data_IF_673924654479
#
_entry.id   IF_673924654479
#
_cell.length_a   1.000
_cell.length_b   1.000
_cell.length_c   1.000
_cell.angle_alpha   90.00
_cell.angle_beta   90.00
_cell.angle_gamma   90.00
#
_symmetry.space_group_name_H-M   'P 1'
#
loop_
_entity.id
_entity.type
_entity.pdbx_description
1 polymer ?
#
# COMPACT_ATOMS: atom_id res chain seq x y z
N UNK A 1 37.50 -7.34 10.21
CA UNK A 1 36.61 -8.78 10.72
C UNK A 1 35.70 -9.41 9.80
N UNK A 2 34.78 -8.81 9.28
CA UNK A 2 33.56 -9.10 8.73
C UNK A 2 33.24 -8.95 7.12
N UNK A 3 34.45 -8.18 7.02
CA UNK A 3 34.51 -8.24 4.68
C UNK A 3 35.34 -9.86 4.53
N UNK A 4 36.36 -10.44 5.91
CA UNK A 4 37.13 -11.00 5.12
C UNK A 4 36.34 -12.73 5.01
N UNK A 5 35.02 -12.91 5.63
CA UNK A 5 34.34 -13.95 4.84
C UNK A 5 33.45 -13.66 3.93
N UNK A 6 33.77 -12.62 2.70
CA UNK A 6 32.89 -12.78 1.99
C UNK A 6 33.41 -13.31 0.19
N UNK A 7 34.77 -13.69 0.74
CA UNK A 7 35.51 -14.06 -0.68
C UNK A 7 35.78 -15.64 -0.49
N UNK A 8 35.75 -17.15 0.48
CA UNK A 8 36.19 -18.35 0.43
C UNK A 8 35.07 -18.54 -0.22
N UNK A 9 34.04 -18.24 -0.92
CA UNK A 9 33.36 -18.93 -1.66
C UNK A 9 32.90 -19.24 -3.04
N UNK A 10 34.13 -19.64 -3.97
CA UNK A 10 33.95 -19.46 -4.95
C UNK A 10 33.35 -20.28 -5.65
N UNK A 11 32.12 -20.31 -6.28
CA UNK A 11 31.17 -20.65 -7.30
C UNK A 11 29.83 -19.50 -7.46
N UNK A 12 30.31 -18.93 -8.67
CA UNK A 12 29.49 -18.09 -8.86
C UNK A 12 27.89 -17.47 -8.07
N UNK A 13 28.27 -16.59 -7.13
CA UNK A 13 27.35 -16.41 -6.41
C UNK A 13 26.91 -15.04 -6.94
N UNK A 14 25.79 -14.90 -7.15
CA UNK A 14 24.22 -13.84 -7.30
C UNK A 14 24.15 -13.36 -5.90
N UNK A 15 25.17 -12.67 -5.18
CA UNK A 15 24.91 -11.91 -3.89
C UNK A 15 23.93 -11.41 -3.78
N UNK A 16 22.44 -11.50 -3.28
CA UNK A 16 21.37 -10.53 -3.31
C UNK A 16 22.05 -9.61 -2.41
N UNK A 17 22.05 -7.78 -2.68
CA UNK A 17 22.20 -6.79 -2.02
C UNK A 17 21.86 -6.78 -0.79
N UNK A 18 20.68 -7.08 -0.50
CA UNK A 18 20.12 -7.49 1.10
C UNK A 18 19.82 -9.04 2.01
N UNK A 19 19.98 -8.93 3.22
CA UNK A 19 19.42 -10.27 4.05
C UNK A 19 18.13 -10.12 4.33
N UNK A 20 18.03 -9.02 4.61
CA UNK A 20 16.41 -8.89 5.43
C UNK A 20 15.52 -8.39 4.27
N UNK A 21 14.25 -8.41 4.79
CA UNK A 21 13.33 -7.45 3.65
C UNK A 21 13.00 -6.08 4.16
N UNK A 22 13.28 -5.70 5.07
CA UNK A 22 13.40 -4.74 6.12
C UNK A 22 14.20 -3.55 5.27
N UNK A 23 15.30 -4.05 4.89
CA UNK A 23 16.54 -3.50 4.26
C UNK A 23 15.71 -3.27 2.60
N UNK A 24 15.56 -4.35 1.71
CA UNK A 24 14.90 -3.78 0.70
C UNK A 24 13.42 -3.42 0.78
N UNK A 25 12.72 -3.22 1.55
CA UNK A 25 11.84 -2.24 1.95
C UNK A 25 12.11 -0.81 2.13
N UNK A 26 13.06 -0.64 3.14
CA UNK A 26 13.49 0.27 3.06
C UNK A 26 14.49 1.81 1.93
N UNK A 27 15.13 0.46 1.12
CA UNK A 27 15.74 0.94 -0.33
C UNK A 27 13.88 1.04 -1.08
N UNK A 28 13.26 0.61 -1.07
CA UNK A 28 12.22 1.03 -1.86
C UNK A 28 11.14 1.82 -1.71
N UNK A 29 11.55 2.15 -0.29
CA UNK A 29 10.81 3.30 0.43
C UNK A 29 11.17 4.68 0.28
N UNK A 30 12.72 4.86 -0.07
CA UNK A 30 13.77 5.86 -0.35
C UNK A 30 13.82 5.76 -2.03
N UNK A 31 13.50 5.31 -2.72
CA UNK A 31 12.89 5.15 -3.99
C UNK A 31 11.73 5.78 -4.63
N UNK A 32 10.80 5.61 -4.13
CA UNK A 32 9.27 6.19 -4.17
C UNK A 32 9.33 7.76 -3.66
N UNK A 33 10.10 7.64 -2.12
CA UNK A 33 10.34 9.12 -1.71
C UNK A 33 10.78 9.83 -3.33
N UNK A 34 11.51 10.07 -4.09
CA UNK A 34 12.61 10.23 -4.98
C UNK A 34 11.97 10.12 -6.55
N UNK A 35 10.78 9.47 -6.68
CA UNK A 35 10.45 9.54 -7.99
C UNK A 35 9.41 10.51 -8.60
N UNK A 36 9.84 11.13 -9.49
CA UNK A 36 9.36 12.48 -9.28
C UNK A 36 7.58 12.23 -10.35
N UNK A 37 7.72 11.36 -10.57
CA UNK A 37 6.63 10.64 -11.46
C UNK A 37 5.41 10.08 -10.44
N UNK A 38 5.83 9.96 -9.45
CA UNK A 38 4.39 9.97 -8.38
C UNK A 38 3.62 11.06 -7.55
N UNK A 39 2.82 11.69 -7.17
CA UNK A 39 2.20 12.11 -6.52
C UNK A 39 2.22 12.03 -5.02
N UNK A 40 2.41 12.86 -4.02
CA UNK A 40 2.54 13.56 -2.76
C UNK A 40 1.74 12.42 -1.96
N UNK A 41 0.40 12.47 -2.44
CA UNK A 41 -0.08 11.43 -1.82
C UNK A 41 0.08 9.95 -1.57
N UNK A 42 0.51 9.35 -3.10
CA UNK A 42 0.91 7.97 -3.34
C UNK A 42 1.82 7.77 -2.62
N UNK A 43 2.92 8.80 -2.54
CA UNK A 43 4.54 8.57 -2.08
C UNK A 43 4.37 8.11 -0.53
N UNK A 44 3.17 9.25 0.07
CA UNK A 44 2.51 9.76 1.85
C UNK A 44 2.09 8.25 2.01
N UNK A 45 1.39 7.61 1.09
CA UNK A 45 0.62 6.54 0.91
C UNK A 45 1.56 4.66 1.38
N UNK A 46 2.23 5.12 0.46
CA UNK A 46 3.37 3.86 0.23
C UNK A 46 4.24 3.81 1.39
N UNK A 47 4.77 4.90 2.15
CA UNK A 47 5.65 5.27 2.98
C UNK A 47 4.56 4.51 4.47
N UNK A 48 3.90 5.10 4.58
CA UNK A 48 2.69 4.49 5.85
C UNK A 48 2.78 2.77 5.54
N UNK A 49 1.93 2.41 4.20
CA UNK A 49 2.00 1.05 4.29
C UNK A 49 2.94 0.27 4.96
N UNK A 50 4.57 0.94 4.57
CA UNK A 50 5.86 -0.13 4.73
C UNK A 50 5.86 0.21 6.27
N UNK A 51 5.88 1.62 6.67
CA UNK A 51 6.21 1.83 8.29
C UNK A 51 5.56 1.43 9.22
N UNK A 52 3.78 0.87 8.79
CA UNK A 52 3.51 0.78 9.88
C UNK A 52 2.34 -0.53 10.20
N UNK A 53 2.73 -1.46 8.97
CA UNK A 53 2.41 -2.72 8.18
C UNK A 53 3.27 -3.86 7.62
N UNK A 54 3.91 -3.69 6.57
CA UNK A 54 5.26 -4.16 6.57
C UNK A 54 6.12 -4.49 7.18
N UNK A 55 6.64 -3.50 7.38
CA UNK A 55 7.99 -3.33 8.15
C UNK A 55 7.39 -4.65 9.90
N UNK A 56 6.74 -3.65 10.38
CA UNK A 56 6.50 -4.36 11.77
C UNK A 56 6.37 -5.50 11.51
N UNK A 57 5.92 -6.61 10.59
CA UNK A 57 6.20 -7.80 10.41
C UNK A 57 6.53 -9.03 9.66
N UNK A 58 6.75 -8.12 8.95
CA UNK A 58 8.45 -8.71 7.97
C UNK A 58 9.33 -8.55 8.09
N UNK A 59 9.84 -7.19 8.16
CA UNK A 59 11.42 -6.48 8.13
C UNK A 59 12.47 -7.52 9.18
N UNK A 60 11.94 -7.97 9.86
CA UNK A 60 13.11 -9.36 10.36
C UNK A 60 13.15 -10.67 9.12
N UNK A 61 12.54 -10.73 8.58
CA UNK A 61 12.36 -12.03 7.92
C UNK A 61 13.48 -11.80 6.51
N UNK A 62 14.33 -12.82 6.91
CA UNK A 62 15.36 -12.91 5.58
C UNK A 62 14.69 -12.38 3.88
N UNK A 63 14.99 -12.47 3.09
CA UNK A 63 14.47 -12.12 1.79
C UNK A 63 14.00 -13.99 1.28
N UNK A 64 14.89 -15.38 1.16
CA UNK A 64 14.79 -16.18 1.57
C UNK A 64 13.57 -17.00 2.06
N UNK A 65 13.12 -16.50 3.20
CA UNK A 65 12.06 -16.82 4.27
C UNK A 65 10.74 -16.49 4.11
N UNK A 66 10.83 -15.92 2.67
CA UNK A 66 9.45 -15.11 2.24
C UNK A 66 8.81 -16.34 1.22
N UNK A 67 7.98 -16.87 1.67
CA UNK A 67 6.84 -17.50 0.88
C UNK A 67 5.64 -17.53 1.51
N UNK A 68 4.95 -18.24 0.29
CA UNK A 68 3.02 -18.36 1.21
C UNK A 68 2.91 -18.46 3.00
N UNK A 69 3.21 -19.76 2.98
CA UNK A 69 2.88 -19.77 4.99
C UNK A 69 3.62 -18.63 5.84
N UNK A 70 4.71 -18.09 5.50
CA UNK A 70 5.67 -17.05 6.14
C UNK A 70 4.71 -15.91 6.06
N UNK A 71 3.87 -15.86 4.78
CA UNK A 71 3.22 -14.26 4.55
C UNK A 71 1.79 -14.70 5.27
N UNK A 72 1.25 -15.86 5.13
CA UNK A 72 -0.14 -16.02 5.61
C UNK A 72 0.16 -15.61 7.47
N UNK A 73 0.72 -16.11 8.08
CA UNK A 73 1.21 -16.38 9.25
C UNK A 73 1.55 -15.02 9.58
N UNK A 74 2.50 -14.34 9.18
CA UNK A 74 3.58 -13.04 9.82
C UNK A 74 2.38 -12.12 9.65
N UNK A 75 1.86 -11.76 8.18
CA UNK A 75 0.96 -10.64 8.14
C UNK A 75 -0.40 -10.43 7.09
N UNK A 76 -0.88 -11.65 6.29
CA UNK A 76 -2.47 -11.53 5.83
C UNK A 76 -3.21 -11.42 6.99
N UNK A 77 -3.02 -12.72 8.07
CA UNK A 77 -3.95 -12.75 8.75
C UNK A 77 -4.16 -11.91 10.10
N UNK A 78 -2.54 -11.55 10.45
CA UNK A 78 -2.42 -10.47 11.96
C UNK A 78 -3.06 -9.42 10.85
N UNK A 79 -3.30 -8.98 9.31
CA UNK A 79 -3.66 -7.40 9.35
C UNK A 79 -4.58 -7.20 8.83
N UNK A 80 -5.30 -8.49 8.66
CA UNK A 80 -6.94 -8.70 8.21
C UNK A 80 -7.86 -8.69 9.51
N UNK A 81 -7.46 -8.74 10.84
CA UNK A 81 -7.63 -8.61 11.71
C UNK A 81 -7.69 -7.27 12.55
N UNK A 82 -6.80 -6.23 11.82
CA UNK A 82 -6.63 -4.47 12.33
C UNK A 82 -7.06 -3.47 11.47
N UNK A 83 -6.78 -4.37 10.02
CA UNK A 83 -7.40 -3.43 8.82
C UNK A 83 -8.56 -3.73 7.91
N UNK A 84 -8.88 -3.33 6.65
CA UNK A 84 -9.80 -3.38 5.78
C UNK A 84 -8.85 -4.07 4.59
N UNK A 85 -10.02 -5.27 4.16
CA UNK A 85 -9.12 -5.87 3.32
C UNK A 85 -8.48 -4.94 2.10
N UNK A 86 -8.91 -3.88 1.86
CA UNK A 86 -8.36 -3.32 0.66
C UNK A 86 -7.23 -2.47 0.94
N UNK A 87 -7.26 -2.44 1.89
CA UNK A 87 -5.73 -1.77 2.67
C UNK A 87 -4.43 -2.97 2.54
N UNK A 88 -5.23 -4.10 3.54
CA UNK A 88 -4.08 -5.63 2.99
C UNK A 88 -3.85 -5.24 1.76
N UNK A 89 -4.75 -5.61 0.86
CA UNK A 89 -4.05 -6.24 -0.35
C UNK A 89 -3.14 -4.70 -0.91
N UNK A 90 -3.78 -3.60 -0.62
CA UNK A 90 -3.09 -2.75 -1.26
C UNK A 90 -0.96 -2.36 -0.54
N UNK A 91 -1.12 -2.86 0.61
CA UNK A 91 0.28 -3.16 1.22
C UNK A 91 1.12 -4.64 0.45
N UNK A 92 0.12 -5.28 0.55
CA UNK A 92 0.23 -6.48 -0.63
C UNK A 92 1.04 -6.86 -1.65
N UNK A 93 0.23 -5.71 -2.94
CA UNK A 93 0.42 -5.40 -4.05
C UNK A 93 2.07 -4.59 -3.69
N UNK A 94 2.40 -3.69 -2.81
CA UNK A 94 3.79 -2.99 -2.50
C UNK A 94 4.59 -3.16 -2.56
N UNK A 95 4.41 -4.62 -1.71
CA UNK A 95 5.17 -6.09 -1.38
C UNK A 95 5.98 -6.38 -2.58
N UNK A 96 5.05 -6.96 -3.39
CA UNK A 96 5.17 -7.44 -4.56
C UNK A 96 6.05 -6.92 -5.43
N UNK A 97 5.64 -5.48 -5.82
CA UNK A 97 6.12 -4.44 -6.50
C UNK A 97 7.44 -3.97 -6.16
N UNK A 98 7.96 -4.13 -5.00
CA UNK A 98 9.23 -4.26 -4.33
C UNK A 98 10.25 -5.09 -4.57
N UNK A 99 9.68 -6.27 -4.75
CA UNK A 99 10.39 -7.44 -4.56
C UNK A 99 10.53 -7.19 -6.14
N UNK A 100 9.99 -7.35 -6.86
CA UNK A 100 9.51 -7.36 -8.36
C UNK A 100 10.74 -6.44 -9.14
N UNK A 101 10.98 -5.04 -8.54
CA UNK A 101 11.64 -4.27 -8.82
C UNK A 101 13.05 -4.21 -8.48
N UNK A 102 12.92 -4.93 -7.40
CA UNK A 102 14.55 -5.43 -7.05
C UNK A 102 14.97 -6.67 -7.97
N UNK A 103 14.29 -7.68 -7.93
CA UNK A 103 14.78 -8.63 -8.68
C UNK A 103 14.78 -7.77 -10.49
N UNK A 104 14.05 -7.35 -10.84
CA UNK A 104 14.40 -6.70 -12.53
C UNK A 104 15.53 -5.67 -12.20
N UNK A 105 15.82 -5.10 -10.98
CA UNK A 105 16.86 -4.37 -11.50
C UNK A 105 18.46 -5.47 -10.97
N UNK A 106 18.10 -6.67 -10.74
CA UNK A 106 19.18 -7.36 -10.43
C UNK A 106 19.74 -7.31 -8.91
N UNK A 107 19.09 -6.76 -8.06
CA UNK A 107 19.45 -6.27 -6.78
C UNK A 107 19.34 -7.96 -5.81
N UNK A 108 18.70 -8.79 -6.43
CA UNK A 108 18.28 -10.39 -5.63
C UNK A 108 18.24 -11.19 -6.51
N UNK A 109 18.81 -12.27 -5.91
CA UNK A 109 18.65 -13.12 -7.41
C UNK A 109 17.50 -13.94 -7.63
N UNK A 110 16.57 -13.91 -6.98
CA UNK A 110 15.06 -14.36 -7.18
C UNK A 110 14.17 -13.63 -6.54
N UNK A 111 13.32 -13.84 -7.10
CA UNK A 111 11.98 -13.36 -6.84
C UNK A 111 11.03 -14.45 -5.86
N UNK A 112 11.11 -13.98 -4.43
CA UNK A 112 9.81 -14.69 -3.44
C UNK A 112 8.28 -14.27 -4.01
N UNK A 113 7.98 -13.74 -4.59
CA UNK A 113 6.78 -13.25 -4.71
C UNK A 113 6.51 -13.37 -5.97
N UNK A 114 7.29 -13.92 -6.72
CA UNK A 114 6.36 -14.40 -8.39
C UNK A 114 5.39 -15.15 -8.33
N UNK A 115 5.31 -16.10 -8.02
CA UNK A 115 4.10 -17.01 -7.82
C UNK A 115 3.09 -17.09 -6.95
N UNK A 116 3.18 -15.74 -6.13
CA UNK A 116 2.50 -15.36 -4.90
C UNK A 116 1.05 -14.40 -5.10
N UNK A 117 0.17 -14.64 -4.90
CA UNK A 117 -1.06 -14.14 -5.64
C UNK A 117 -1.73 -13.96 -4.75
N UNK A 118 -2.36 -12.53 -4.29
CA UNK A 118 -3.00 -12.04 -3.08
C UNK A 118 -4.77 -13.05 -3.25
N UNK A 119 -5.10 -13.77 -4.31
CA UNK A 119 -6.26 -14.80 -4.08
C UNK A 119 -5.86 -15.92 -3.23
N UNK A 120 -4.51 -16.23 -3.17
CA UNK A 120 -4.40 -17.51 -2.09
C UNK A 120 -4.59 -17.20 -1.36
N UNK A 121 -4.48 -16.21 -0.17
CA UNK A 121 -5.49 -15.59 0.73
C UNK A 121 -6.44 -15.73 1.25
N UNK A 122 -7.22 -14.78 0.32
CA UNK A 122 -8.37 -14.21 0.37
C UNK A 122 -9.00 -13.97 -0.95
N UNK A 123 -10.09 -14.76 -0.75
CA UNK A 123 -11.54 -14.50 -2.02
C UNK A 123 -12.19 -13.30 -1.99
N UNK A 124 -12.10 -13.09 -0.81
CA UNK A 124 -13.24 -11.69 -0.57
C UNK A 124 -13.08 -10.30 -1.59
N UNK A 125 -13.91 -10.05 -1.79
CA UNK A 125 -14.66 -8.98 -3.04
C UNK A 125 -14.35 -7.77 -2.18
N UNK A 126 -13.62 -6.81 -3.00
CA UNK A 126 -13.60 -5.30 -2.61
C UNK A 126 -15.06 -5.20 -3.22
N UNK A 127 -15.87 -4.82 -2.03
CA UNK A 127 -17.38 -3.97 -2.28
C UNK A 127 -17.29 -2.84 -2.00
N UNK A 128 -17.67 -2.36 -3.50
CA UNK A 128 -17.74 -0.74 -3.76
C UNK A 128 -18.86 -0.32 -2.38
N UNK A 129 -18.58 0.39 -1.57
CA UNK A 129 -18.97 0.95 -0.67
C UNK A 129 -20.42 2.00 -1.48
N UNK A 130 -21.84 1.74 -1.40
CA UNK A 130 -23.02 2.11 -1.58
C UNK A 130 -23.08 3.66 -1.75
N UNK A 131 -23.53 4.45 -2.35
CA UNK A 131 -24.18 5.85 -2.46
C UNK A 131 -24.36 5.74 -1.03
N UNK A 132 -24.33 6.66 0.54
CA UNK A 132 -25.06 6.65 1.37
C UNK A 132 -26.30 7.62 0.94
N UNK A 133 -25.73 8.89 -0.14
CA UNK A 133 -27.19 9.40 -0.58
C UNK A 133 -28.06 8.96 -1.35
N UNK A 134 -29.04 8.99 -1.58
CA UNK A 134 -30.13 8.70 -2.08
C UNK A 134 -30.86 9.55 -3.09
N UNK A 135 -31.47 9.84 -4.17
CA UNK A 135 -32.32 10.71 -4.70
C UNK A 135 -33.83 11.12 -3.64
N UNK A 136 -34.35 10.42 -2.92
CA UNK A 136 -34.91 10.52 -1.90
C UNK A 136 -34.74 11.07 -0.74
N UNK A 137 -33.24 11.55 -0.81
CA UNK A 137 -32.81 12.20 0.64
C UNK A 137 -32.92 13.77 0.03
N UNK A 138 -32.71 13.60 -1.66
CA UNK A 138 -31.97 15.17 -1.68
C UNK A 138 -33.03 16.70 -0.97
N UNK A 139 -33.67 16.71 -1.21
CA UNK A 139 -34.93 17.44 -0.44
C UNK A 139 -33.89 18.34 0.49
N UNK A 140 -33.91 16.83 1.73
CA UNK A 140 -33.97 17.24 3.27
C UNK A 140 -32.20 17.73 3.24
N UNK A 141 -31.51 17.21 2.21
CA UNK A 141 -29.91 17.45 1.80
C UNK A 141 -30.26 19.31 1.66
N UNK A 142 -31.26 19.21 0.56
CA UNK A 142 -30.67 20.91 0.09
C UNK A 142 -31.33 22.26 1.19
N UNK A 143 -32.22 21.16 2.10
CA UNK A 143 -32.65 22.02 3.28
C UNK A 143 -32.02 22.46 4.05
N UNK A 144 -30.94 21.41 4.68
CA UNK A 144 -29.42 21.41 5.44
C UNK A 144 -28.41 22.31 4.91
N UNK A 145 -28.55 22.39 3.51
CA UNK A 145 -27.40 23.01 3.23
C UNK A 145 -27.76 24.30 3.07
N UNK A 146 -28.86 24.99 2.59
CA UNK A 146 -29.91 26.45 3.32
C UNK A 146 -28.81 26.47 4.14
N UNK A 147 -29.40 26.06 5.49
CA UNK A 147 -29.03 26.28 6.73
C UNK A 147 -27.56 26.46 7.11
N UNK A 148 -26.58 25.87 6.35
CA UNK A 148 -25.50 25.62 6.49
C UNK A 148 -24.78 26.95 5.68
N UNK A 149 -25.11 27.21 4.53
CA UNK A 149 -25.16 28.58 3.58
C UNK A 149 -25.12 29.92 4.34
N UNK A 150 -26.25 29.77 5.50
CA UNK A 150 -26.14 31.18 6.40
C UNK A 150 -25.04 31.60 7.24
N UNK A 151 -24.44 30.10 7.89
CA UNK A 151 -23.80 30.33 8.81
C UNK A 151 -22.13 30.42 8.17
N UNK A 152 -21.73 28.93 7.23
CA UNK A 152 -20.61 28.71 6.42
C UNK A 152 -20.92 28.83 5.14
N UNK A 153 -20.92 29.87 4.38
CA UNK A 153 -21.53 30.27 3.35
C UNK A 153 -20.56 29.10 2.13
N UNK A 154 -18.76 29.49 2.46
CA UNK A 154 -18.31 28.68 1.83
C UNK A 154 -17.78 27.02 1.30
N UNK A 155 -18.06 26.38 3.02
CA UNK A 155 -18.73 25.13 3.03
C UNK A 155 -19.66 24.43 2.30
N UNK A 156 -21.06 25.44 2.56
CA UNK A 156 -22.16 25.10 1.63
C UNK A 156 -22.24 25.22 0.46
N UNK A 157 -21.27 26.04 -0.57
CA UNK A 157 -21.18 26.18 -1.34
C UNK A 157 -20.55 25.31 -2.02
N UNK A 158 -19.86 24.93 -1.92
CA UNK A 158 -18.52 23.84 -2.27
C UNK A 158 -19.09 22.31 -2.61
N UNK A 159 -20.14 22.37 -1.25
CA UNK A 159 -21.15 20.80 -1.16
C UNK A 159 -22.19 21.00 -2.61
N UNK A 160 -22.78 22.30 -2.24
CA UNK A 160 -23.46 22.23 -3.18
C UNK A 160 -22.72 22.12 -4.84
N UNK A 161 -22.03 23.03 -5.36
CA UNK A 161 -21.03 22.44 -6.29
C UNK A 161 -20.81 21.29 -6.42
N UNK A 162 -19.98 20.37 -5.87
CA UNK A 162 -20.16 18.93 -5.79
C UNK A 162 -21.13 18.25 -6.31
N UNK A 163 -22.14 18.10 -5.25
CA UNK A 163 -23.37 18.04 -5.71
C UNK A 163 -24.18 18.17 -7.30
N UNK A 164 -23.70 19.46 -7.69
CA UNK A 164 -24.33 19.25 -9.07
C UNK A 164 -23.45 18.63 -10.04
N UNK A 165 -21.94 18.92 -9.88
CA UNK A 165 -21.22 18.45 -10.96
C UNK A 165 -20.80 17.11 -10.74
N UNK A 166 -20.69 16.24 -9.68
CA UNK A 166 -20.41 14.91 -9.32
C UNK A 166 -19.16 15.32 -9.22
N UNK A 167 -18.41 16.26 -8.96
CA UNK A 167 -16.85 15.91 -8.59
C UNK A 167 -16.11 15.93 -7.37
N UNK A 168 -15.02 15.39 -6.77
CA UNK A 168 -14.67 15.42 -5.47
C UNK A 168 -13.99 16.68 -4.90
N UNK A 169 -13.90 16.51 -3.90
CA UNK A 169 -14.00 18.19 -2.99
C UNK A 169 -12.42 18.43 -3.62
N UNK A 170 -11.42 17.61 -3.66
CA UNK A 170 -10.10 18.07 -4.35
C UNK A 170 -10.15 18.29 -5.76
N UNK A 171 -11.35 18.40 -6.53
CA UNK A 171 -11.50 18.87 -7.80
C UNK A 171 -12.27 20.42 -7.70
N UNK A 172 -13.08 20.54 -6.96
CA UNK A 172 -14.28 21.49 -6.37
C UNK A 172 -13.55 22.99 -5.35
#
# INVERSE_FOLDING_TARGET
PAIRLRLDAGAGSNLSKWITTGELLDWYADRMARDRSLSEKRKKTGASLIKCHLKPRLGDLPLTGIDKASLDDQFMWPAQETIGIDYVRSAFQLLALAFRQAFKLRLIAANPMKDIRFSDFSKAKVGIKPSRLRGTQLQDLIARLLTVLEDEPADGLLALMMLCHGTRIGET
#
